data_IF_537595962837
#
_entry.id   IF_537595962837
#
_cell.length_a   1.000
_cell.length_b   1.000
_cell.length_c   1.000
_cell.angle_alpha   90.00
_cell.angle_beta   90.00
_cell.angle_gamma   90.00
#
_symmetry.space_group_name_H-M   'P 1'
#
loop_
_entity.id
_entity.type
_entity.pdbx_description
1 polymer ?
#
# COMPACT_ATOMS: atom_id res chain seq x y z
N UNK A 1 2.10 -7.50 -30.23
CA UNK A 1 1.85 -7.56 -28.60
C UNK A 1 1.89 -8.73 -27.77
N UNK A 2 2.73 -9.16 -26.74
CA UNK A 2 3.25 -10.21 -26.03
C UNK A 2 2.42 -9.76 -25.18
N UNK A 3 1.57 -10.44 -24.67
CA UNK A 3 0.08 -10.56 -23.59
C UNK A 3 0.96 -11.35 -22.47
N UNK A 4 1.82 -10.81 -21.44
CA UNK A 4 2.25 -11.28 -20.44
C UNK A 4 1.26 -12.18 -20.38
N UNK A 5 1.72 -13.73 -19.36
CA UNK A 5 0.70 -14.69 -18.34
C UNK A 5 0.47 -14.27 -17.57
N UNK A 6 -0.98 -14.37 -17.23
CA UNK A 6 -1.49 -13.67 -15.50
C UNK A 6 -1.74 -14.73 -14.84
N UNK A 7 -1.51 -14.29 -13.23
CA UNK A 7 -1.90 -14.99 -12.74
C UNK A 7 -2.86 -14.36 -11.95
N UNK A 8 -3.90 -14.79 -12.10
CA UNK A 8 -5.59 -14.96 -11.62
C UNK A 8 -5.76 -15.82 -10.54
N UNK A 9 -6.38 -15.35 -9.23
CA UNK A 9 -7.03 -15.68 -8.20
C UNK A 9 -8.25 -15.76 -8.36
N UNK A 10 -9.24 -16.76 -7.60
CA UNK A 10 -10.17 -16.96 -7.82
C UNK A 10 -10.80 -17.70 -6.22
N UNK A 11 -11.38 -16.06 -5.42
CA UNK A 11 -12.01 -16.30 -4.45
C UNK A 11 -13.65 -16.74 -4.25
N UNK A 12 -13.30 -18.67 -4.18
CA UNK A 12 -15.05 -19.03 -4.08
C UNK A 12 -14.91 -20.28 -3.30
N UNK A 13 -15.80 -20.25 -2.64
CA UNK A 13 -16.19 -21.68 -1.93
C UNK A 13 -16.75 -23.37 -3.46
N UNK A 14 -17.01 -22.63 -4.29
CA UNK A 14 -17.64 -23.20 -5.23
C UNK A 14 -16.57 -23.69 -6.15
N UNK A 15 -16.05 -24.94 -6.10
CA UNK A 15 -15.30 -25.36 -7.14
C UNK A 15 -15.48 -25.62 -8.96
N UNK A 16 -16.66 -26.42 -9.11
CA UNK A 16 -17.16 -25.63 -10.45
C UNK A 16 -17.21 -24.03 -10.92
N UNK A 17 -17.52 -23.69 -9.97
CA UNK A 17 -17.25 -21.92 -10.72
C UNK A 17 -15.93 -21.41 -11.38
N UNK A 18 -15.24 -21.87 -9.85
CA UNK A 18 -13.52 -21.46 -10.11
C UNK A 18 -12.84 -22.12 -11.58
N UNK A 19 -13.54 -23.68 -11.74
CA UNK A 19 -13.04 -24.39 -12.97
C UNK A 19 -13.29 -23.44 -14.06
N UNK A 20 -14.83 -23.13 -14.08
CA UNK A 20 -15.64 -22.05 -15.06
C UNK A 20 -14.99 -21.17 -15.60
N UNK A 21 -14.19 -20.25 -14.29
CA UNK A 21 -13.70 -19.29 -14.81
C UNK A 21 -11.76 -19.54 -15.55
N UNK A 22 -11.65 -20.47 -14.77
CA UNK A 22 -10.22 -21.10 -15.22
C UNK A 22 -10.22 -21.23 -17.04
N UNK A 23 -11.15 -22.22 -16.83
CA UNK A 23 -11.33 -22.40 -18.67
C UNK A 23 -11.26 -20.98 -19.65
N UNK A 24 -12.89 -20.09 -19.15
CA UNK A 24 -12.66 -18.72 -19.75
C UNK A 24 -11.43 -18.41 -19.91
N UNK A 25 -10.51 -17.83 -19.11
CA UNK A 25 -9.49 -17.60 -18.90
C UNK A 25 -8.09 -18.48 -19.40
N UNK A 26 -7.97 -19.35 -19.50
CA UNK A 26 -7.13 -20.11 -20.64
C UNK A 26 -7.20 -20.26 -22.39
N UNK A 27 -8.94 -19.86 -22.52
CA UNK A 27 -9.23 -19.38 -23.88
C UNK A 27 -8.70 -18.01 -24.20
N UNK A 28 -9.29 -17.39 -23.31
CA UNK A 28 -9.01 -15.72 -23.71
C UNK A 28 -7.43 -15.26 -23.16
N UNK A 29 -6.80 -15.42 -22.15
CA UNK A 29 -5.64 -15.23 -22.11
C UNK A 29 -4.65 -16.14 -21.85
N UNK A 30 -4.38 -17.52 -22.94
CA UNK A 30 -3.22 -18.38 -22.96
C UNK A 30 -2.15 -18.49 -21.93
N UNK A 31 -1.73 -19.48 -21.67
CA UNK A 31 -0.91 -19.34 -20.72
C UNK A 31 -0.61 -18.71 -19.14
N UNK A 32 -2.04 -18.00 -18.68
CA UNK A 32 -2.24 -17.52 -17.88
C UNK A 32 -2.53 -18.67 -16.76
N UNK A 33 -1.94 -18.23 -15.55
CA UNK A 33 -2.52 -19.36 -14.14
C UNK A 33 -3.80 -19.24 -13.41
N UNK A 34 -4.71 -20.05 -13.19
CA UNK A 34 -5.59 -19.51 -12.59
C UNK A 34 -5.35 -20.64 -10.87
N UNK A 35 -5.98 -19.80 -9.66
CA UNK A 35 -5.40 -20.50 -8.62
C UNK A 35 -7.12 -20.40 -7.91
N UNK A 36 -7.26 -20.95 -7.27
CA UNK A 36 -8.65 -21.42 -6.38
C UNK A 36 -8.19 -20.91 -4.92
N UNK A 37 -8.37 -19.53 -4.81
CA UNK A 37 -8.32 -19.27 -2.93
C UNK A 37 -9.79 -19.78 -2.09
N UNK A 38 -9.52 -19.40 -1.02
CA UNK A 38 -10.33 -19.39 0.11
C UNK A 38 -10.36 -17.52 0.58
N UNK A 39 -11.39 -17.41 1.30
CA UNK A 39 -11.71 -16.12 1.73
C UNK A 39 -10.77 -15.82 2.92
N UNK A 40 -10.52 -16.52 3.69
CA UNK A 40 -9.68 -16.52 4.81
C UNK A 40 -8.13 -16.16 4.73
N UNK A 41 -7.62 -17.35 3.21
CA UNK A 41 -6.42 -16.98 2.78
C UNK A 41 -5.99 -15.14 2.59
N UNK A 42 -7.22 -15.06 2.47
CA UNK A 42 -6.78 -13.44 1.48
C UNK A 42 -6.95 -12.42 2.73
N UNK A 43 -5.21 -13.06 3.82
CA UNK A 43 -5.50 -11.94 4.83
C UNK A 43 -4.28 -10.35 4.57
N UNK A 44 -3.58 -10.76 3.26
CA UNK A 44 -2.82 -9.79 2.45
C UNK A 44 -2.73 -9.89 1.01
N UNK A 45 -2.62 -8.43 0.48
CA UNK A 45 -2.74 -8.05 -0.85
C UNK A 45 -2.25 -9.29 -1.35
N UNK A 46 -2.77 -10.10 -2.28
CA UNK A 46 -2.19 -10.97 -2.65
C UNK A 46 -1.22 -10.64 -3.95
N UNK A 47 -0.18 -11.47 -4.28
CA UNK A 47 0.84 -11.27 -5.40
C UNK A 47 0.05 -12.06 -7.09
N UNK A 48 -0.90 -11.64 -7.58
CA UNK A 48 -1.52 -11.36 -8.70
C UNK A 48 -1.81 -10.44 -9.45
N UNK A 49 -2.00 -10.60 -10.90
CA UNK A 49 -2.23 -9.53 -11.44
C UNK A 49 -3.71 -9.26 -11.19
N UNK A 50 -5.08 -10.66 -11.08
CA UNK A 50 -6.22 -9.97 -11.05
C UNK A 50 -6.61 -11.54 -9.68
N UNK A 51 -7.69 -10.76 -9.18
CA UNK A 51 -8.77 -11.53 -8.18
C UNK A 51 -9.65 -11.30 -8.62
N UNK A 52 -10.81 -12.56 -8.91
CA UNK A 52 -11.96 -12.61 -9.41
C UNK A 52 -12.65 -13.35 -8.22
N UNK A 53 -13.98 -12.60 -7.72
CA UNK A 53 -14.30 -12.79 -5.96
C UNK A 53 -15.76 -13.27 -6.50
N UNK A 54 -16.28 -14.68 -5.71
CA UNK A 54 -18.17 -14.68 -5.74
C UNK A 54 -18.12 -14.41 -5.59
N UNK A 55 -19.34 -13.81 -5.68
CA UNK A 55 -20.23 -12.54 -5.22
C UNK A 55 -21.86 -13.26 -4.96
N UNK A 56 -22.20 -14.31 -5.60
CA UNK A 56 -23.42 -14.72 -6.14
C UNK A 56 -24.16 -14.81 -4.75
N UNK A 57 -23.72 -15.71 -3.61
CA UNK A 57 -25.06 -15.90 -2.70
C UNK A 57 -24.52 -14.49 -1.73
N UNK A 58 -23.39 -13.84 -1.03
CA UNK A 58 -23.10 -12.55 -0.34
C UNK A 58 -22.62 -11.44 -0.55
N UNK A 59 -23.36 -11.00 -1.81
CA UNK A 59 -22.82 -9.59 -2.58
C UNK A 59 -22.48 -8.54 -1.88
N UNK A 60 -23.02 -8.24 -0.43
CA UNK A 60 -22.77 -6.98 0.24
C UNK A 60 -21.15 -7.27 1.27
N UNK A 61 -20.94 -8.52 1.64
CA UNK A 61 -19.67 -8.78 2.35
C UNK A 61 -18.95 -9.08 1.16
N UNK A 62 -18.96 -9.63 0.39
CA UNK A 62 -17.93 -9.40 -0.80
C UNK A 62 -17.32 -8.45 -1.45
N UNK A 63 -18.48 -6.96 -1.35
CA UNK A 63 -17.76 -6.14 -1.66
C UNK A 63 -16.92 -5.23 -0.47
N UNK A 64 -17.26 -5.39 0.46
CA UNK A 64 -16.16 -5.22 2.09
C UNK A 64 -15.28 -5.96 1.75
N UNK A 65 -15.44 -7.04 1.32
CA UNK A 65 -14.11 -7.97 1.23
C UNK A 65 -12.82 -7.31 -0.14
N UNK A 66 -13.55 -6.42 -1.47
CA UNK A 66 -12.81 -6.25 -2.56
C UNK A 66 -12.01 -4.73 -1.49
N UNK A 67 -13.35 -3.95 -0.79
CA UNK A 67 -12.83 -2.53 -0.35
C UNK A 67 -11.60 -2.80 0.40
N UNK A 68 -11.28 -4.19 1.31
CA UNK A 68 -10.08 -4.28 2.33
C UNK A 68 -9.13 -5.13 1.29
N UNK A 69 -9.04 -5.19 0.51
CA UNK A 69 -7.90 -6.13 -1.10
C UNK A 69 -7.66 -4.57 -1.39
N UNK A 70 -8.04 -3.76 -1.60
CA UNK A 70 -7.72 -2.59 -1.97
C UNK A 70 -7.02 -1.79 -0.78
N UNK A 71 -7.63 -1.48 0.27
CA UNK A 71 -6.78 -0.71 1.47
C UNK A 71 -5.35 -1.48 2.14
N UNK A 72 -5.83 -3.32 1.84
CA UNK A 72 -3.90 -3.62 1.60
C UNK A 72 -3.38 -3.47 0.78
N UNK A 73 -3.87 -2.80 -0.16
CA UNK A 73 -3.11 -2.28 -1.59
C UNK A 73 -2.51 -3.15 -2.21
N UNK A 74 -3.70 -3.90 -3.02
CA UNK A 74 -3.79 -4.51 -4.03
C UNK A 74 -4.46 -4.12 -5.08
N UNK A 75 -2.92 -4.15 -6.16
CA UNK A 75 -3.23 -2.90 -7.30
C UNK A 75 -3.45 -3.57 -8.79
N UNK A 76 -4.18 -5.03 -8.98
CA UNK A 76 -4.34 -5.84 -9.67
C UNK A 76 -5.72 -5.56 -10.29
N UNK A 77 -6.29 -6.44 -11.11
CA UNK A 77 -7.71 -6.34 -11.67
C UNK A 77 -8.50 -7.01 -10.44
N UNK A 78 -9.72 -6.21 -10.18
CA UNK A 78 -10.42 -6.56 -9.18
C UNK A 78 -11.97 -7.04 -10.09
N UNK A 79 -12.30 -7.98 -9.42
CA UNK A 79 -13.53 -8.48 -10.58
C UNK A 79 -14.81 -8.78 -9.61
N UNK A 80 -15.48 -8.32 -9.32
CA UNK A 80 -17.16 -9.67 -8.84
C UNK A 80 -17.92 -10.13 -9.82
N UNK A 81 -18.05 -11.17 -9.43
CA UNK A 81 -18.98 -12.34 -9.93
C UNK A 81 -20.52 -12.36 -9.97
N UNK A 82 -21.38 -11.56 -9.83
CA UNK A 82 -22.84 -11.91 -9.35
C UNK A 82 -23.71 -11.13 -9.93
N UNK A 83 -25.21 -10.74 -9.63
CA UNK A 83 -26.28 -10.95 -9.77
C UNK A 83 -26.79 -9.34 -9.04
N UNK A 84 -26.03 -9.18 -8.33
CA UNK A 84 -26.83 -7.50 -7.63
C UNK A 84 -25.99 -6.84 -6.72
N UNK A 85 -24.37 -6.43 -7.33
CA UNK A 85 -23.54 -6.05 -6.98
C UNK A 85 -23.91 -4.09 -7.82
N UNK A 86 -24.31 -3.38 -6.98
CA UNK A 86 -24.87 -2.10 -7.28
C UNK A 86 -23.12 -1.68 -7.96
N UNK A 87 -23.02 -1.16 -9.67
CA UNK A 87 -21.82 -0.50 -9.89
C UNK A 87 -21.90 0.46 -9.40
N UNK A 88 -22.55 1.69 -8.36
CA UNK A 88 -22.27 2.71 -8.02
C UNK A 88 -21.26 2.47 -7.11
N UNK A 89 -20.83 1.19 -6.33
CA UNK A 89 -21.07 1.25 -4.79
C UNK A 89 -19.20 0.33 -5.33
N UNK A 90 -18.98 -0.33 -6.59
CA UNK A 90 -17.88 -0.78 -7.73
C UNK A 90 -17.02 0.46 -8.02
N UNK A 91 -17.46 1.52 -8.99
CA UNK A 91 -16.68 2.07 -9.69
C UNK A 91 -15.56 2.86 -8.92
N UNK A 92 -15.93 3.88 -7.71
CA UNK A 92 -15.25 4.40 -7.28
C UNK A 92 -13.45 3.44 -6.84
N UNK A 93 -13.42 2.14 -7.04
CA UNK A 93 -12.35 1.49 -5.90
C UNK A 93 -11.80 0.47 -7.42
N UNK A 94 -12.18 0.84 -8.61
CA UNK A 94 -11.82 -0.06 -9.35
C UNK A 94 -12.07 -1.56 -9.93
N UNK A 95 -13.44 -1.62 -9.38
CA UNK A 95 -13.91 -2.96 -9.54
C UNK A 95 -14.66 -2.97 -10.55
N UNK A 96 -14.27 -4.45 -11.50
CA UNK A 96 -15.11 -4.49 -12.33
C UNK A 96 -16.47 -5.85 -11.81
N UNK A 97 -16.94 -5.93 -12.84
CA UNK A 97 -17.99 -6.74 -12.38
C UNK A 97 -18.57 -7.35 -13.94
N UNK A 98 -19.11 -9.00 -13.55
CA UNK A 98 -19.55 -9.73 -14.57
C UNK A 98 -20.80 -10.63 -13.75
N UNK A 99 -21.82 -10.90 -14.75
CA UNK A 99 -23.01 -11.57 -14.55
C UNK A 99 -22.88 -13.38 -14.89
N UNK A 100 -22.89 -13.87 -13.71
CA UNK A 100 -22.71 -15.78 -13.28
C UNK A 100 -23.31 -16.41 -14.99
N UNK A 101 -24.18 -15.72 -15.69
CA UNK A 101 -24.59 -16.23 -16.54
C UNK A 101 -23.78 -15.79 -18.15
N UNK A 102 -22.84 -15.05 -17.92
CA UNK A 102 -22.51 -13.99 -19.11
C UNK A 102 -20.90 -14.14 -18.98
N UNK A 103 -20.40 -15.05 -17.97
CA UNK A 103 -19.16 -14.81 -17.43
C UNK A 103 -18.49 -15.15 -19.03
N UNK A 104 -18.51 -15.85 -19.18
CA UNK A 104 -17.53 -15.97 -20.77
C UNK A 104 -16.89 -14.11 -21.59
N UNK A 105 -17.81 -13.86 -21.51
CA UNK A 105 -18.29 -12.43 -22.75
C UNK A 105 -18.03 -11.65 -21.99
N UNK A 106 -18.45 -11.23 -20.52
CA UNK A 106 -18.10 -9.70 -19.39
C UNK A 106 -17.10 -9.93 -18.40
N UNK A 107 -16.39 -11.32 -18.45
CA UNK A 107 -15.20 -11.65 -17.66
C UNK A 107 -13.90 -10.57 -18.05
N UNK A 108 -13.67 -10.50 -19.28
CA UNK A 108 -12.77 -10.14 -19.65
C UNK A 108 -12.85 -8.82 -19.90
N UNK A 109 -13.70 -8.28 -20.02
CA UNK A 109 -14.68 -6.73 -19.87
C UNK A 109 -14.38 -6.11 -18.52
N UNK A 110 -14.72 -6.82 -17.66
CA UNK A 110 -14.27 -6.32 -16.47
C UNK A 110 -13.16 -6.62 -16.07
N UNK A 111 -12.48 -7.62 -16.47
CA UNK A 111 -10.65 -7.60 -15.68
C UNK A 111 -10.03 -6.33 -16.75
N UNK A 112 -10.45 -6.06 -17.74
CA UNK A 112 -9.64 -4.76 -18.26
C UNK A 112 -10.62 -3.38 -17.69
N UNK A 113 -11.73 -3.04 -17.32
CA UNK A 113 -12.11 -2.44 -16.60
C UNK A 113 -11.30 -2.40 -15.28
N UNK A 114 -11.34 -3.62 -14.59
CA UNK A 114 -10.38 -3.15 -12.98
C UNK A 114 -9.22 -2.85 -13.15
N UNK A 115 -8.45 -3.10 -14.76
CA UNK A 115 -6.91 -2.91 -14.47
C UNK A 115 -6.95 -1.16 -15.00
N UNK A 116 -7.57 -0.88 -15.79
CA UNK A 116 -7.84 0.47 -16.28
C UNK A 116 -7.87 1.61 -15.13
N UNK A 117 -8.94 1.35 -14.54
CA UNK A 117 -9.62 2.32 -13.07
C UNK A 117 -8.53 2.08 -12.07
N UNK A 118 -7.65 0.59 -11.85
CA UNK A 118 -6.94 1.07 -10.40
C UNK A 118 -5.02 1.76 -11.67
N UNK A 119 -5.39 2.04 -12.39
CA UNK A 119 -3.93 2.67 -12.88
C UNK A 119 -4.37 4.49 -12.56
N UNK A 120 -5.48 5.01 -12.17
CA UNK A 120 -5.60 6.39 -11.94
C UNK A 120 -5.75 7.10 -10.94
N UNK A 121 -6.79 6.79 -10.05
CA UNK A 121 -6.35 8.10 -8.92
C UNK A 121 -5.46 6.75 -7.65
N UNK A 122 -6.60 5.39 -7.41
CA UNK A 122 -6.07 4.82 -6.29
C UNK A 122 -4.34 4.44 -6.25
N UNK A 123 -4.21 3.94 -7.38
CA UNK A 123 -2.27 2.96 -7.11
C UNK A 123 -1.84 4.36 -6.99
N UNK A 124 -1.73 5.78 -7.57
CA UNK A 124 -1.22 6.65 -7.20
C UNK A 124 -1.25 7.48 -5.79
N UNK A 125 -2.28 6.90 -4.96
CA UNK A 125 -2.63 7.32 -4.12
C UNK A 125 -1.77 6.46 -2.80
N UNK A 126 -1.98 4.99 -3.39
CA UNK A 126 -0.90 4.13 -2.62
C UNK A 126 0.30 4.21 -2.89
N UNK A 127 0.52 4.77 -4.21
CA UNK A 127 2.47 4.69 -4.72
C UNK A 127 2.86 6.23 -3.39
N UNK A 128 1.68 6.95 -3.82
CA UNK A 128 2.13 8.31 -2.49
C UNK A 128 2.11 8.21 -0.84
N UNK A 129 1.44 7.21 -0.76
CA UNK A 129 1.22 6.97 0.50
C UNK A 129 2.51 5.55 0.94
N UNK A 130 3.04 5.00 0.48
CA UNK A 130 4.05 4.08 0.98
C UNK A 130 5.21 5.07 0.58
N UNK A 131 5.39 6.45 -0.04
CA UNK A 131 6.41 7.00 -0.56
C UNK A 131 6.41 7.51 1.10
N UNK A 132 5.44 8.23 1.02
CA UNK A 132 5.43 9.01 2.45
C UNK A 132 5.92 8.44 4.11
N UNK A 133 5.29 6.96 4.06
CA UNK A 133 5.71 5.84 5.03
C UNK A 133 7.32 5.90 4.98
N UNK A 134 8.07 5.65 4.05
CA UNK A 134 9.02 5.29 3.56
C UNK A 134 10.14 6.73 4.10
N UNK A 135 9.53 7.56 3.34
CA UNK A 135 10.08 8.81 3.76
C UNK A 135 10.06 8.91 5.85
N UNK A 136 9.01 9.24 6.17
CA UNK A 136 8.89 9.22 7.87
C UNK A 136 10.22 8.02 8.28
N UNK A 137 10.03 6.85 7.47
CA UNK A 137 10.89 5.82 8.38
C UNK A 137 12.52 5.77 7.82
N UNK A 138 12.64 6.84 7.49
CA UNK A 138 14.15 7.38 6.86
C UNK A 138 14.48 8.91 7.78
N UNK A 139 13.08 9.57 7.89
CA UNK A 139 13.31 10.44 8.59
C UNK A 139 14.00 10.38 10.63
N UNK A 140 12.87 9.24 11.12
CA UNK A 140 13.41 9.00 12.21
C UNK A 140 14.33 7.83 12.40
N UNK A 141 15.00 7.65 11.12
CA UNK A 141 16.27 6.78 11.25
C UNK A 141 17.41 7.57 11.21
N UNK A 142 17.45 9.15 10.43
CA UNK A 142 18.05 9.85 10.43
C UNK A 142 17.98 11.00 11.62
N UNK A 143 16.79 11.28 12.53
CA UNK A 143 16.95 11.34 13.45
C UNK A 143 17.78 10.82 14.84
N UNK A 144 17.47 9.74 14.62
CA UNK A 144 18.21 8.78 15.65
C UNK A 144 19.55 9.14 15.31
N UNK A 145 20.06 8.69 13.78
CA UNK A 145 21.99 8.81 13.44
C UNK A 145 22.22 10.38 14.45
N UNK A 146 21.65 11.21 13.34
CA UNK A 146 22.20 12.64 13.94
C UNK A 146 22.38 13.45 16.21
N UNK A 147 20.59 12.32 16.40
CA UNK A 147 20.89 12.93 17.93
C UNK A 147 22.34 12.09 19.12
N UNK A 148 22.20 11.42 18.31
CA UNK A 148 23.81 10.39 18.96
C UNK A 148 25.10 11.49 18.90
N UNK A 149 25.54 11.80 17.58
CA UNK A 149 26.84 12.64 17.71
C UNK A 149 26.39 14.05 18.30
N UNK A 150 25.21 14.73 18.49
CA UNK A 150 25.33 16.23 18.87
C UNK A 150 25.01 15.48 20.23
N UNK A 151 24.10 14.67 20.51
CA UNK A 151 24.18 14.63 22.52
C UNK A 151 25.93 14.02 22.96
N UNK A 152 26.93 13.54 22.05
CA UNK A 152 27.94 13.58 22.42
C UNK A 152 28.59 14.39 22.52
N UNK A 153 28.66 15.52 21.28
CA UNK A 153 29.39 16.98 21.26
C UNK A 153 28.73 17.69 22.70
N UNK A 154 27.06 17.56 22.56
CA UNK A 154 27.30 18.46 23.96
C UNK A 154 27.73 18.38 25.28
N UNK A 155 27.69 16.97 25.86
CA UNK A 155 28.52 16.18 26.84
C UNK A 155 29.88 16.68 26.93
N UNK A 156 30.62 16.51 26.08
CA UNK A 156 32.03 16.89 25.60
C UNK A 156 32.36 18.53 25.80
N UNK A 157 31.53 19.06 25.24
CA UNK A 157 31.46 20.77 25.48
C UNK A 157 30.85 21.17 26.61
N UNK A 158 29.93 20.31 27.11
CA UNK A 158 29.87 20.53 28.72
C UNK A 158 30.98 20.11 29.45
N UNK A 159 31.92 19.55 29.10
CA UNK A 159 32.82 19.06 30.23
C UNK A 159 34.28 20.00 30.27
N UNK A 160 34.11 20.39 28.90
CA UNK A 160 35.58 21.45 28.56
C UNK A 160 35.17 22.72 29.24
N UNK A 161 33.74 23.37 29.56
CA UNK A 161 33.05 24.18 30.38
C UNK A 161 33.92 24.39 31.89
N UNK A 162 33.78 22.72 32.51
CA UNK A 162 34.32 22.96 33.81
C UNK A 162 35.90 23.09 34.06
N UNK A 163 36.21 22.95 32.53
CA UNK A 163 37.72 23.58 33.28
C UNK A 163 38.19 24.77 32.98
N UNK A 164 39.20 25.35 33.80
CA UNK A 164 39.89 26.80 33.58
C UNK A 164 40.29 27.06 31.96
N UNK A 165 39.35 28.03 31.63
CA UNK A 165 39.65 28.60 30.19
C UNK A 165 39.37 30.18 29.92
N UNK A 166 40.26 30.18 29.34
CA UNK A 166 39.73 31.72 28.62
C UNK A 166 38.69 32.32 28.08
N UNK A 167 38.10 33.38 28.35
CA UNK A 167 36.83 34.04 28.05
C UNK A 167 36.53 33.99 26.65
N UNK A 168 37.59 33.72 25.53
CA UNK A 168 37.13 33.57 24.50
C UNK A 168 36.81 32.00 24.10
N UNK A 169 37.85 31.33 24.89
CA UNK A 169 37.18 29.48 24.93
C UNK A 169 36.30 29.49 25.39
N UNK A 170 35.35 30.18 26.90
CA UNK A 170 34.42 30.20 27.12
C UNK A 170 33.48 30.43 26.32
N UNK A 171 33.01 31.43 25.47
CA UNK A 171 32.48 32.02 24.68
C UNK A 171 32.22 31.23 23.30
N UNK A 172 33.79 30.62 22.97
CA UNK A 172 33.35 29.59 21.75
C UNK A 172 32.27 27.87 22.50
N UNK A 173 32.67 27.84 23.31
CA UNK A 173 32.04 26.51 23.69
C UNK A 173 30.58 27.23 24.00
N UNK A 174 29.98 27.95 24.98
CA UNK A 174 28.70 28.56 24.34
C UNK A 174 28.28 28.89 23.39
N UNK A 175 28.61 28.97 22.41
CA UNK A 175 28.19 28.99 20.94
C UNK A 175 27.58 27.76 20.61
N UNK A 176 28.99 26.82 20.58
CA UNK A 176 28.37 25.23 20.23
C UNK A 176 27.35 24.52 20.62
N UNK A 177 27.43 25.01 22.35
CA UNK A 177 26.00 24.33 23.15
C UNK A 177 24.47 24.65 22.67
N UNK A 178 24.80 26.36 21.90
CA UNK A 178 23.37 26.86 21.39
C UNK A 178 23.28 26.25 20.37
N UNK A 179 24.58 26.03 19.13
CA UNK A 179 24.43 25.45 18.18
C UNK A 179 23.57 23.82 17.76
N UNK A 180 24.34 23.43 19.34
CA UNK A 180 23.75 21.70 18.96
C UNK A 180 21.92 21.87 19.68
N UNK A 181 22.10 22.96 20.97
CA UNK A 181 20.26 22.80 20.46
C UNK A 181 19.87 23.32 19.58
N UNK A 182 20.03 24.15 18.79
CA UNK A 182 19.03 24.52 17.72
C UNK A 182 18.87 22.90 16.91
N UNK A 183 19.75 22.24 16.48
CA UNK A 183 19.66 21.52 15.43
C UNK A 183 19.03 20.73 15.87
N UNK A 184 18.65 19.82 17.81
CA UNK A 184 17.53 19.17 18.24
C UNK A 184 16.58 19.26 18.25
N UNK A 185 15.99 21.04 18.27
CA UNK A 185 15.13 21.18 18.35
C UNK A 185 14.80 21.73 16.26
N UNK A 186 15.20 21.82 15.25
CA UNK A 186 14.96 21.54 13.94
C UNK A 186 14.77 19.96 13.73
N UNK A 187 15.21 19.19 14.34
CA UNK A 187 15.31 17.74 14.41
C UNK A 187 14.04 17.33 14.87
N UNK A 188 13.24 17.76 15.97
CA UNK A 188 12.25 17.57 16.52
C UNK A 188 11.06 18.04 15.90
N UNK A 189 10.87 18.91 15.43
CA UNK A 189 10.18 19.91 14.04
C UNK A 189 9.96 18.80 13.13
N UNK A 190 10.52 17.84 12.53
CA UNK A 190 10.53 16.89 11.57
C UNK A 190 9.45 15.62 12.50
N UNK A 191 9.30 15.54 13.60
CA UNK A 191 8.65 14.65 14.22
C UNK A 191 7.14 15.25 14.02
N UNK A 192 6.95 16.49 14.22
CA UNK A 192 5.19 16.83 14.06
C UNK A 192 4.81 16.70 12.41
N UNK A 193 5.70 16.36 11.48
CA UNK A 193 5.53 16.54 10.20
C UNK A 193 4.46 15.03 10.13
N UNK A 194 5.05 14.26 10.40
CA UNK A 194 4.33 12.78 10.62
C UNK A 194 2.80 12.64 11.20
N UNK A 195 2.46 13.32 12.40
CA UNK A 195 1.41 13.00 13.15
C UNK A 195 0.36 14.05 12.64
N UNK A 196 0.46 15.49 11.89
CA UNK A 196 -0.49 15.76 11.49
C UNK A 196 -1.43 15.49 10.32
N UNK A 197 -1.51 14.47 9.81
CA UNK A 197 -2.29 13.90 9.47
C UNK A 197 -2.75 12.34 9.61
N UNK A 198 -3.80 11.73 10.59
CA UNK A 198 -4.70 11.48 11.08
C UNK A 198 -6.02 11.55 11.52
#
# INVERSE_FOLDING_TARGET
>A
MVIRPWRVLVSSVDEPFAATVGAVLQVQLPGSTCERVQADQLRSAPNAEALVIDARDEPTATVDRARRMRAMGFGGALVLVGSAVDDALGAPLGIGHAAPHRLPEELMAALTTGMEQTETPFADAVRQSRRLVAAGQVALGLQHAVNNPLAAILAETQLMQLEPSSVEQQAALERIVVMCRRMVVILRSLDGIGERKL
#
